data_IF_795557338612
#
_entry.id   IF_795557338612
#
_cell.length_a   1.000
_cell.length_b   1.000
_cell.length_c   1.000
_cell.angle_alpha   90.00
_cell.angle_beta   90.00
_cell.angle_gamma   90.00
#
_symmetry.space_group_name_H-M   'P 1'
#
loop_
_entity.id
_entity.type
_entity.pdbx_description
1 polymer ?
#
# COMPACT_ATOMS: atom_id res chain seq x y z
N UNK A 1 13.96 15.73 16.32
CA UNK A 1 12.79 15.31 15.42
C UNK A 1 14.13 13.99 14.36
N UNK A 2 12.93 13.11 14.42
CA UNK A 2 13.56 11.55 13.71
C UNK A 2 13.49 11.28 12.58
N UNK A 3 14.12 10.86 11.27
CA UNK A 3 13.74 10.84 10.06
C UNK A 3 12.57 9.79 9.50
N UNK A 4 11.83 9.22 8.96
CA UNK A 4 11.24 7.98 8.94
C UNK A 4 11.91 7.35 7.37
N UNK A 5 12.05 5.94 7.62
CA UNK A 5 12.94 5.39 6.35
C UNK A 5 11.64 4.14 6.36
N UNK A 6 11.45 3.66 5.12
CA UNK A 6 10.27 2.84 5.14
C UNK A 6 11.69 1.26 4.67
N UNK A 7 10.57 0.73 5.04
CA UNK A 7 11.14 -1.00 4.02
C UNK A 7 10.19 -1.86 3.92
N UNK A 8 9.40 -1.17 2.83
CA UNK A 8 8.72 -1.73 1.85
C UNK A 8 8.38 -0.73 1.10
N UNK A 9 7.95 -0.63 -0.32
CA UNK A 9 7.67 -0.14 -1.73
C UNK A 9 6.40 -0.09 -1.68
N UNK A 10 6.25 1.17 -2.34
CA UNK A 10 4.86 1.59 -3.28
C UNK A 10 4.37 0.80 -4.76
N UNK A 11 3.62 0.13 -5.47
CA UNK A 11 3.41 -0.28 -6.16
C UNK A 11 1.90 -0.15 -7.34
N UNK A 12 2.40 0.04 -8.21
CA UNK A 12 1.64 0.12 -9.51
C UNK A 12 1.42 -0.69 -10.29
N UNK A 13 -0.09 -0.86 -11.33
CA UNK A 13 -0.04 -1.84 -12.29
C UNK A 13 -0.18 -0.58 -13.61
N UNK A 14 0.67 -0.19 -14.44
CA UNK A 14 0.64 0.50 -15.79
C UNK A 14 -0.34 0.59 -16.60
N UNK A 15 -0.79 1.64 -16.84
CA UNK A 15 -1.73 1.80 -18.08
C UNK A 15 -0.74 0.89 -19.62
N UNK A 16 0.28 1.40 -19.82
CA UNK A 16 1.37 0.88 -20.59
C UNK A 16 2.31 0.29 -20.37
N UNK A 17 2.90 -0.82 -20.48
CA UNK A 17 4.29 -0.88 -20.28
C UNK A 17 5.34 -0.61 -20.74
N UNK A 18 5.00 0.10 -21.92
CA UNK A 18 6.27 1.12 -22.65
C UNK A 18 6.30 2.20 -22.36
N UNK A 19 5.38 2.48 -21.13
CA UNK A 19 5.80 3.92 -20.44
C UNK A 19 5.99 3.26 -19.05
N UNK A 20 6.92 3.17 -18.62
CA UNK A 20 7.95 2.36 -17.41
C UNK A 20 8.48 3.25 -16.67
N UNK A 21 8.53 4.62 -17.14
CA UNK A 21 9.42 5.96 -16.58
C UNK A 21 8.69 6.35 -15.13
N UNK A 22 9.18 7.13 -14.27
CA UNK A 22 8.77 7.86 -13.42
C UNK A 22 7.57 8.93 -13.66
N UNK A 23 6.54 9.03 -12.88
CA UNK A 23 5.08 9.74 -13.58
C UNK A 23 3.92 8.62 -15.16
N UNK A 24 4.69 8.08 -15.10
CA UNK A 24 3.79 7.02 -15.98
C UNK A 24 2.90 6.94 -15.79
N UNK A 25 1.67 6.52 -16.11
CA UNK A 25 0.52 6.54 -16.25
C UNK A 25 -0.18 5.03 -15.65
N UNK A 26 -0.62 4.65 -14.55
CA UNK A 26 -1.47 3.61 -13.68
C UNK A 26 -2.83 4.11 -13.06
N UNK A 27 -3.42 3.19 -13.70
CA UNK A 27 -4.62 3.12 -13.29
C UNK A 27 -5.07 2.25 -12.38
N UNK A 28 -4.36 1.60 -11.56
CA UNK A 28 -4.74 0.36 -10.66
C UNK A 28 -3.37 0.28 -9.55
N UNK A 29 -3.81 -0.46 -8.59
CA UNK A 29 -2.91 -0.65 -7.81
C UNK A 29 -1.70 -1.86 -8.11
N UNK A 30 -0.40 -2.07 -7.58
CA UNK A 30 0.31 -3.36 -8.15
C UNK A 30 -0.54 -4.53 -7.54
N UNK A 31 0.11 -5.25 -8.30
CA UNK A 31 -0.22 -6.67 -7.48
C UNK A 31 0.20 -7.12 -6.21
N UNK A 32 -0.41 -8.06 -5.22
CA UNK A 32 -0.67 -8.20 -3.70
C UNK A 32 0.81 -8.92 -3.52
N UNK A 33 1.84 -9.14 -2.91
CA UNK A 33 2.96 -9.81 -2.64
C UNK A 33 2.27 -10.79 -1.94
N UNK A 34 3.76 -11.92 -1.66
CA UNK A 34 2.95 -13.34 -1.35
C UNK A 34 2.20 -13.62 0.25
N UNK A 35 3.20 -12.23 1.09
CA UNK A 35 3.23 -12.34 2.45
C UNK A 35 2.19 -11.89 2.94
N UNK A 36 2.20 -10.30 2.61
CA UNK A 36 1.62 -9.24 3.22
C UNK A 36 0.19 -8.99 2.50
N UNK A 37 0.17 -9.45 1.31
CA UNK A 37 -0.88 -9.68 0.79
C UNK A 37 -1.72 -8.11 0.38
N UNK A 38 -1.43 -7.57 0.10
CA UNK A 38 -1.85 -5.68 0.21
C UNK A 38 -1.63 -5.41 -0.96
N UNK A 39 -2.53 -4.99 -2.04
CA UNK A 39 -2.23 -4.73 -3.05
C UNK A 39 -1.56 -3.19 -3.55
N UNK A 40 -1.17 -2.60 -4.57
CA UNK A 40 -0.15 -1.52 -4.08
C UNK A 40 1.15 -1.38 -3.08
N UNK A 41 1.55 -2.33 -2.05
CA UNK A 41 2.14 -2.34 -1.42
C UNK A 41 2.70 -3.99 -1.32
N UNK A 42 4.59 -3.40 -1.29
CA UNK A 42 5.02 -5.18 -1.27
C UNK A 42 6.30 -4.48 0.38
N UNK A 43 6.38 -5.50 0.78
CA UNK A 43 7.63 -5.68 1.66
C UNK A 43 9.18 -5.27 1.37
N UNK A 44 9.69 -5.09 1.75
CA UNK A 44 11.12 -5.19 1.09
C UNK A 44 12.09 -6.91 0.86
N UNK A 45 11.02 -7.47 1.84
CA UNK A 45 11.81 -9.19 1.79
C UNK A 45 10.71 -9.67 0.26
N UNK A 46 9.67 -8.85 0.36
CA UNK A 46 8.66 -9.38 -0.76
C UNK A 46 9.00 -8.63 -2.08
N UNK A 47 9.47 -7.81 -2.15
CA UNK A 47 10.54 -6.69 -3.49
C UNK A 47 11.56 -7.43 -3.35
N UNK A 48 12.27 -7.96 -2.75
CA UNK A 48 13.13 -8.56 -2.88
C UNK A 48 13.79 -10.11 -3.93
N UNK A 49 12.39 -10.95 -2.94
CA UNK A 49 11.96 -12.21 -3.63
C UNK A 49 11.62 -11.45 -4.92
N UNK A 50 10.98 -10.77 -5.14
CA UNK A 50 10.06 -10.85 -6.79
C UNK A 50 11.48 -10.46 -7.63
N UNK A 51 12.16 -9.61 -7.68
CA UNK A 51 13.99 -9.81 -7.98
C UNK A 51 14.37 -10.70 -8.73
N UNK A 52 14.83 -11.31 -7.37
CA UNK A 52 15.24 -12.98 -7.30
C UNK A 52 14.15 -14.00 -7.90
N UNK A 53 13.26 -13.90 -8.08
CA UNK A 53 12.56 -15.18 -8.68
C UNK A 53 12.51 -14.61 -10.44
N UNK A 54 12.22 -13.45 -10.58
CA UNK A 54 11.68 -12.55 -11.96
C UNK A 54 12.44 -13.31 -12.90
N UNK A 55 13.65 -13.97 -12.91
CA UNK A 55 14.52 -13.85 -14.02
C UNK A 55 14.95 -12.36 -14.46
N UNK A 56 14.43 -12.09 -16.09
CA UNK A 56 14.72 -11.01 -16.96
C UNK A 56 13.02 -10.66 -17.48
N UNK A 57 12.09 -10.66 -16.19
CA UNK A 57 10.90 -10.13 -16.59
C UNK A 57 11.01 -8.67 -15.74
N UNK A 58 12.01 -8.75 -14.43
CA UNK A 58 11.67 -7.36 -13.86
C UNK A 58 13.29 -6.50 -14.04
N UNK A 59 12.85 -5.43 -14.42
CA UNK A 59 14.40 -4.44 -14.15
C UNK A 59 14.44 -3.80 -13.29
N UNK A 60 15.61 -2.96 -13.07
CA UNK A 60 15.57 -1.98 -11.71
C UNK A 60 16.04 -0.90 -12.66
N UNK A 61 15.95 0.54 -11.87
CA UNK A 61 16.35 1.65 -12.42
C UNK A 61 16.25 2.41 -11.60
N UNK A 62 17.37 3.11 -11.09
CA UNK A 62 18.21 4.09 -10.28
C UNK A 62 18.26 5.23 -11.31
N UNK A 63 17.26 6.25 -10.68
CA UNK A 63 17.26 7.38 -11.18
C UNK A 63 18.38 8.66 -10.42
N UNK A 64 19.05 9.08 -11.38
CA UNK A 64 20.48 9.74 -10.61
C UNK A 64 19.92 11.24 -10.03
N UNK A 65 19.15 11.62 -9.95
CA UNK A 65 18.15 12.55 -9.61
C UNK A 65 17.42 12.34 -8.59
N UNK A 66 16.69 10.98 -8.03
CA UNK A 66 15.85 10.77 -7.10
C UNK A 66 16.89 10.55 -5.89
N UNK A 67 17.43 9.63 -6.54
CA UNK A 67 18.57 8.71 -5.34
C UNK A 67 17.67 7.82 -4.92
N UNK A 68 16.85 7.38 -5.27
CA UNK A 68 15.62 6.08 -4.71
C UNK A 68 15.64 5.41 -6.13
N UNK A 69 15.30 3.68 -5.68
CA UNK A 69 15.21 2.78 -7.14
C UNK A 69 13.90 2.52 -7.29
N UNK A 70 13.61 2.52 -8.22
CA UNK A 70 11.97 1.95 -8.94
C UNK A 70 12.52 0.42 -9.76
N UNK A 71 11.41 -0.70 -9.95
CA UNK A 71 11.77 -1.62 -10.32
C UNK A 71 9.99 -1.92 -10.96
N UNK A 72 10.46 -2.08 -12.56
CA UNK A 72 8.52 -2.71 -13.55
C UNK A 72 9.38 -3.81 -14.05
N UNK A 73 8.07 -4.41 -14.17
CA UNK A 73 8.21 -6.31 -14.45
C UNK A 73 6.99 -6.05 -16.17
N UNK A 74 7.47 -6.98 -17.15
CA UNK A 74 7.02 -6.96 -18.31
C UNK A 74 5.44 -7.81 -18.03
N UNK A 75 5.51 -9.03 -16.95
CA UNK A 75 4.41 -9.75 -17.03
C UNK A 75 3.14 -9.37 -16.44
N UNK A 76 3.03 -8.60 -14.97
CA UNK A 76 2.23 -7.63 -14.65
C UNK A 76 2.19 -6.61 -14.95
N UNK A 77 2.88 -6.10 -15.48
CA UNK A 77 2.71 -4.24 -15.45
C UNK A 77 3.00 -3.83 -14.46
N UNK A 78 3.39 -4.41 -13.25
CA UNK A 78 4.07 -3.91 -12.35
C UNK A 78 5.06 -2.92 -12.39
N UNK A 79 4.83 -1.49 -11.65
CA UNK A 79 6.18 -0.61 -10.93
C UNK A 79 5.60 -0.31 -9.78
N UNK A 80 6.99 -0.53 -9.46
CA UNK A 80 6.95 -0.35 -7.42
C UNK A 80 8.67 0.45 -7.46
N UNK A 81 8.06 1.80 -6.61
CA UNK A 81 9.32 2.08 -6.22
C UNK A 81 9.54 2.18 -4.69
N UNK A 82 10.69 2.05 -4.25
CA UNK A 82 11.02 0.95 -3.05
C UNK A 82 12.66 1.77 -2.65
N UNK A 83 12.62 1.55 -1.09
CA UNK A 83 14.16 1.90 -1.07
C UNK A 83 15.00 0.59 -0.65
N UNK A 84 16.22 0.65 -1.31
CA UNK A 84 17.18 -0.25 -0.86
C UNK A 84 18.31 0.32 -0.31
N UNK A 85 19.23 -0.40 -0.44
CA UNK A 85 20.51 -0.06 0.78
C UNK A 85 21.35 1.37 0.17
N UNK A 86 21.57 1.58 -0.71
CA UNK A 86 21.99 2.55 -1.15
C UNK A 86 21.09 4.34 -1.49
N UNK A 87 19.67 3.78 -1.27
CA UNK A 87 19.13 5.01 -0.75
C UNK A 87 19.19 5.35 0.90
N UNK A 88 18.72 4.10 1.32
CA UNK A 88 19.08 4.52 2.63
C UNK A 88 19.74 4.92 4.06
N UNK A 89 20.86 4.18 2.76
CA UNK A 89 22.43 4.59 3.17
C UNK A 89 22.70 6.24 3.18
N UNK A 90 21.91 6.77 1.84
CA UNK A 90 21.81 8.21 1.73
C UNK A 90 21.35 9.13 2.99
N UNK A 91 20.04 8.73 3.12
CA UNK A 91 19.18 8.95 4.02
C UNK A 91 19.63 9.19 5.18
N UNK A 92 20.50 7.50 5.99
CA UNK A 92 20.50 8.30 7.35
C UNK A 92 22.09 8.64 7.54
N UNK A 93 22.68 9.32 6.36
CA UNK A 93 23.43 10.09 6.03
C UNK A 93 23.16 11.64 6.43
N UNK A 94 22.31 11.70 5.82
CA UNK A 94 21.41 12.87 5.29
C UNK A 94 20.80 13.21 6.94
N UNK A 95 20.31 12.33 7.72
CA UNK A 95 19.79 12.67 8.88
C UNK A 95 21.20 12.67 10.16
N UNK A 96 22.05 12.00 9.99
CA UNK A 96 23.21 12.96 11.08
C UNK A 96 23.61 13.92 10.52
N UNK A 97 24.04 14.30 9.34
CA UNK A 97 24.67 15.54 8.64
C UNK A 97 23.92 16.44 8.86
N UNK A 98 22.54 16.68 9.11
CA UNK A 98 21.57 17.70 9.76
C UNK A 98 21.80 17.45 11.11
N UNK A 99 22.18 16.79 11.81
CA UNK A 99 21.89 16.62 13.23
C UNK A 99 20.27 16.23 13.77
N UNK A 100 19.77 15.24 13.10
CA UNK A 100 18.67 14.73 13.59
C UNK A 100 19.16 13.91 14.14
N UNK A 101 17.83 13.65 15.41
CA UNK A 101 17.89 12.86 16.32
C UNK A 101 18.36 11.10 16.05
N UNK A 102 17.98 10.98 14.93
CA UNK A 102 18.09 9.78 14.26
C UNK A 102 17.01 9.17 13.20
N UNK A 103 16.83 7.80 12.79
CA UNK A 103 15.89 7.49 11.69
C UNK A 103 15.24 6.62 12.49
N UNK A 104 14.00 6.73 12.23
CA UNK A 104 12.69 5.87 12.62
C UNK A 104 12.12 4.65 11.37
N UNK A 105 11.82 3.67 11.60
CA UNK A 105 12.08 2.61 10.49
C UNK A 105 10.43 2.20 10.77
N UNK A 106 9.91 2.32 9.60
CA UNK A 106 8.51 1.08 9.13
C UNK A 106 8.72 0.24 7.86
N UNK A 107 8.78 -0.70 8.66
CA UNK A 107 8.65 -1.70 9.59
C UNK A 107 9.79 -2.56 9.80
N UNK A 108 9.62 -3.13 10.96
CA UNK A 108 10.99 -3.95 11.32
C UNK A 108 10.76 -5.65 10.86
N UNK A 109 9.19 -5.74 10.32
CA UNK A 109 9.10 -6.89 10.02
C UNK A 109 8.88 -6.95 8.39
N UNK A 110 9.32 -5.77 7.85
CA UNK A 110 9.23 -6.46 6.26
C UNK A 110 10.14 -5.99 5.65
N UNK A 111 11.64 -5.63 6.58
CA UNK A 111 12.37 -5.99 6.09
C UNK A 111 13.01 -7.61 5.51
N UNK A 112 14.32 -7.76 5.19
CA UNK A 112 14.10 -9.27 5.14
C UNK A 112 14.86 -9.43 6.22
N UNK A 113 14.10 -9.70 7.23
CA UNK A 113 14.59 -10.33 8.30
C UNK A 113 15.39 -11.76 8.93
N UNK A 114 14.72 -12.46 7.49
CA UNK A 114 15.48 -13.88 8.15
C UNK A 114 16.89 -13.61 6.91
N UNK A 115 17.04 -12.85 6.32
CA UNK A 115 18.23 -12.73 5.30
C UNK A 115 18.61 -13.36 3.76
N UNK A 116 17.01 -14.02 3.35
CA UNK A 116 16.47 -14.81 2.62
C UNK A 116 17.43 -14.52 1.15
N UNK A 117 17.73 -12.93 0.93
CA UNK A 117 17.55 -12.02 -0.05
C UNK A 117 19.43 -11.87 -0.16
N UNK A 118 19.82 -11.59 1.01
CA UNK A 118 21.06 -10.78 0.77
C UNK A 118 22.31 -11.59 1.98
N UNK A 119 21.99 -12.79 2.40
CA UNK A 119 22.71 -13.55 3.84
C UNK A 119 23.00 -12.85 4.90
N UNK A 120 22.06 -11.26 5.04
CA UNK A 120 22.21 -10.98 6.29
C UNK A 120 20.55 -10.45 7.08
N UNK A 121 20.08 -11.14 8.11
CA UNK A 121 18.90 -10.44 8.51
C UNK A 121 19.37 -9.22 8.90
N UNK A 122 17.70 -8.56 8.54
CA UNK A 122 17.71 -6.88 8.97
C UNK A 122 18.42 -6.55 7.58
N UNK A 123 18.67 -6.33 6.39
CA UNK A 123 19.34 -6.06 5.73
C UNK A 123 19.61 -4.08 5.68
N UNK A 124 18.28 -3.87 5.57
CA UNK A 124 17.94 -2.29 5.31
C UNK A 124 18.53 -1.80 6.85
N UNK A 125 17.32 -2.29 7.67
CA UNK A 125 17.92 -1.59 8.99
C UNK A 125 19.24 -1.49 9.03
N UNK A 126 20.01 -2.58 9.25
CA UNK A 126 21.55 -2.58 9.20
C UNK A 126 22.15 -1.92 8.62
N UNK A 127 22.06 -1.66 7.22
CA UNK A 127 22.67 -0.65 6.80
C UNK A 127 22.07 1.24 6.83
N UNK A 128 20.67 1.54 7.47
CA UNK A 128 20.92 2.81 8.41
C UNK A 128 21.67 2.57 9.62
N UNK A 129 21.76 1.57 10.69
CA UNK A 129 22.45 1.16 11.95
C UNK A 129 24.23 1.90 10.94
N UNK A 130 24.47 1.33 10.44
CA UNK A 130 25.96 1.53 9.78
C UNK A 130 26.25 2.86 9.17
N UNK A 131 25.16 3.39 8.73
CA UNK A 131 25.63 4.57 8.31
C UNK A 131 25.36 6.06 9.36
N UNK A 132 24.85 5.61 10.48
CA UNK A 132 24.51 6.66 11.94
C UNK A 132 25.54 6.10 12.54
N UNK A 133 26.26 5.15 12.49
CA UNK A 133 27.56 4.60 13.48
C UNK A 133 28.84 5.77 12.56
N UNK A 134 28.86 6.13 11.61
CA UNK A 134 29.34 6.95 11.38
C UNK A 134 29.61 8.43 11.20
N UNK A 135 30.99 9.35 11.70
CA UNK A 135 30.57 10.33 12.08
C UNK A 135 30.12 11.46 11.22
N UNK A 136 29.90 12.43 11.55
CA UNK A 136 28.71 13.55 11.00
C UNK A 136 30.33 14.25 10.06
N UNK A 137 30.10 13.91 8.76
CA UNK A 137 31.24 14.77 7.92
C UNK A 137 30.51 15.90 7.09
N UNK A 138 29.35 16.48 7.36
CA UNK A 138 28.95 17.60 6.82
C UNK A 138 28.18 17.49 5.09
N UNK A 139 28.62 16.22 4.74
CA UNK A 139 28.61 15.70 3.59
C UNK A 139 27.03 15.78 2.99
N UNK A 140 26.66 16.79 2.31
CA UNK A 140 24.70 16.46 1.98
C UNK A 140 24.64 16.42 0.64
N UNK A 141 23.66 15.08 0.43
CA UNK A 141 23.48 14.88 -1.21
C UNK A 141 22.99 16.69 -1.44
N UNK A 142 23.56 17.29 -2.33
CA UNK A 142 22.40 18.59 -2.91
C UNK A 142 21.91 18.04 -4.70
N UNK A 143 20.75 17.41 -4.04
CA UNK A 143 19.39 17.49 -5.06
C UNK A 143 19.53 18.35 -5.49
N UNK A 144 19.67 18.28 -6.95
CA UNK A 144 19.14 19.50 -7.88
C UNK A 144 17.93 19.62 -7.80
N UNK A 145 16.99 21.21 -7.84
CA UNK A 145 15.81 21.66 -7.77
C UNK A 145 14.98 20.74 -8.89
N UNK A 146 13.98 20.32 -8.36
CA UNK A 146 12.84 19.61 -9.22
C UNK A 146 12.80 20.53 -10.46
N UNK A 147 12.88 20.00 -11.55
CA UNK A 147 12.69 20.95 -12.97
C UNK A 147 10.90 20.44 -13.24
N UNK A 148 10.36 21.84 -13.34
CA UNK A 148 9.27 21.60 -13.16
C UNK A 148 8.97 20.89 -15.05
N UNK A 149 8.11 19.99 -15.11
CA UNK A 149 8.46 19.07 -15.99
C UNK A 149 7.28 19.54 -17.21
N UNK A 150 6.47 20.71 -16.85
CA UNK A 150 5.82 21.39 -17.66
C UNK A 150 5.80 21.64 -19.01
N UNK A 151 7.00 21.39 -19.41
CA UNK A 151 7.78 21.73 -20.83
C UNK A 151 7.95 20.84 -20.91
N UNK A 152 7.49 19.64 -21.96
CA UNK A 152 7.89 18.52 -23.24
C UNK A 152 8.64 19.12 -24.06
N UNK A 153 9.80 18.64 -24.49
CA UNK A 153 10.56 18.90 -25.93
C UNK A 153 10.01 17.79 -26.48
N UNK A 154 9.35 18.29 -27.72
CA UNK A 154 9.49 17.32 -28.99
C UNK A 154 10.07 16.31 -29.07
N UNK A 155 9.44 14.84 -29.83
CA UNK A 155 10.02 13.45 -29.34
C UNK A 155 10.84 13.42 -31.23
N UNK A 156 11.58 13.63 -31.22
CA UNK A 156 13.16 13.22 -32.19
C UNK A 156 12.98 11.96 -32.53
N UNK A 157 12.06 11.38 -33.67
CA UNK A 157 12.51 9.81 -34.21
C UNK A 157 13.63 9.77 -34.64
N UNK A 158 13.81 8.47 -34.27
CA UNK A 158 15.35 7.78 -34.45
C UNK A 158 14.41 6.75 -35.49
N UNK A 159 15.26 6.06 -37.20
CA UNK A 159 15.13 5.61 -37.92
C UNK A 159 15.52 4.02 -37.45
N UNK A 160 14.47 2.96 -38.11
CA UNK A 160 14.51 1.56 -38.05
C UNK A 160 15.87 1.09 -38.82
N UNK A 161 16.64 0.05 -38.48
CA UNK A 161 18.03 -0.35 -38.53
C UNK A 161 17.12 -1.82 -38.62
N UNK A 162 17.49 -2.78 -39.83
CA UNK A 162 17.55 -4.08 -40.07
C UNK A 162 18.14 -4.76 -39.88
N UNK A 163 18.16 -5.84 -38.96
CA UNK A 163 19.10 -7.44 -38.89
C UNK A 163 18.55 -8.47 -38.69
N UNK A 164 18.52 -9.41 -39.63
CA UNK A 164 18.07 -10.71 -40.14
C UNK A 164 17.83 -11.89 -39.25
N UNK A 165 16.58 -12.51 -39.62
CA UNK A 165 16.07 -13.73 -39.19
C UNK A 165 17.17 -14.91 -39.33
N UNK A 166 16.67 -15.93 -38.57
CA UNK A 166 17.15 -17.12 -38.56
C UNK A 166 16.27 -18.09 -38.38
N UNK A 167 15.66 -18.95 -39.14
CA UNK A 167 15.70 -20.55 -39.75
C UNK A 167 14.55 -21.18 -38.59
N UNK A 168 13.59 -21.35 -39.10
CA UNK A 168 12.62 -22.73 -38.73
C UNK A 168 13.69 -23.85 -38.53
N UNK A 169 13.33 -24.60 -37.47
CA UNK A 169 13.38 -26.17 -37.09
C UNK A 169 11.94 -26.81 -36.98
N UNK A 170 11.33 -27.84 -37.63
CA UNK A 170 10.40 -28.11 -37.23
C UNK A 170 10.95 -29.61 -36.62
N UNK A 171 10.16 -30.15 -35.38
CA UNK A 171 10.28 -31.37 -35.35
C UNK A 171 9.02 -31.49 -34.81
N UNK A 172 8.41 -32.60 -35.52
CA UNK A 172 6.95 -33.34 -35.00
C UNK A 172 6.08 -33.98 -33.56
N UNK A 173 5.35 -34.04 -33.59
CA UNK A 173 4.42 -34.70 -32.19
C UNK A 173 4.05 -35.82 -32.12
N UNK A 174 4.27 -35.94 -30.83
CA UNK A 174 3.75 -37.18 -30.20
C UNK A 174 2.37 -37.53 -29.24
N UNK A 175 1.17 -37.94 -29.47
CA UNK A 175 0.77 -38.12 -28.72
C UNK A 175 0.00 -38.64 -27.43
N UNK A 176 -0.46 -38.23 -26.39
CA UNK A 176 -0.97 -39.26 -25.76
C UNK A 176 -2.60 -38.85 -25.24
N UNK A 177 -3.27 -39.62 -24.54
CA UNK A 177 -4.83 -39.46 -25.17
C UNK A 177 -5.11 -38.61 -23.41
N UNK A 178 -6.61 -38.42 -23.91
CA UNK A 178 -7.14 -37.41 -22.69
C UNK A 178 -7.76 -38.06 -21.51
N UNK A 179 -6.80 -37.39 -20.59
CA UNK A 179 -7.72 -38.48 -18.90
C UNK A 179 -8.70 -37.18 -18.18
N UNK A 180 -9.87 -37.51 -18.13
CA UNK A 180 -11.11 -37.35 -17.66
C UNK A 180 -11.11 -36.38 -16.68
N UNK A 181 -11.80 -35.41 -16.05
CA UNK A 181 -11.46 -34.59 -14.96
C UNK A 181 -12.23 -35.53 -13.71
N UNK A 182 -11.30 -34.84 -12.43
CA UNK A 182 -12.23 -35.20 -11.15
C UNK A 182 -13.10 -34.71 -11.23
N UNK A 183 -14.42 -35.93 -10.71
CA UNK A 183 -15.69 -35.57 -10.16
C UNK A 183 -15.54 -35.01 -8.21
N UNK A 184 -16.06 -33.75 -8.47
CA UNK A 184 -16.39 -33.61 -6.42
C UNK A 184 -17.51 -33.65 -5.93
N UNK A 185 -17.75 -35.08 -5.13
CA UNK A 185 -18.59 -35.37 -4.28
C UNK A 185 -19.06 -34.62 -3.28
N UNK A 186 -19.82 -34.00 -3.30
CA UNK A 186 -20.60 -33.11 -1.93
C UNK A 186 -20.47 -34.08 -0.26
N UNK A 187 -20.44 -33.68 0.43
CA UNK A 187 -20.31 -34.57 1.20
C UNK A 187 -21.44 -34.52 2.00
N UNK A 188 -22.34 -35.15 3.47
CA UNK A 188 -24.28 -34.79 3.21
C UNK A 188 -23.88 -33.68 4.41
N UNK A 189 -24.97 -32.64 4.97
CA UNK A 189 -25.08 -31.56 5.59
C UNK A 189 -25.51 -32.24 6.87
N UNK A 190 -24.92 -32.25 7.93
CA UNK A 190 -25.95 -32.59 9.24
C UNK A 190 -27.02 -31.71 9.70
N UNK A 191 -27.55 -31.45 10.67
CA UNK A 191 -28.42 -30.43 10.99
C UNK A 191 -27.54 -30.08 12.79
N UNK A 192 -27.23 -29.22 12.51
CA UNK A 192 -26.17 -28.03 13.55
C UNK A 192 -27.45 -27.62 14.31
N UNK A 193 -27.92 -28.31 15.57
CA UNK A 193 -29.00 -27.73 16.55
C UNK A 193 -28.12 -25.78 16.70
N UNK A 194 -29.54 -25.02 16.87
CA UNK A 194 -29.08 -23.89 17.22
C UNK A 194 -29.28 -24.00 18.50
N UNK A 195 -28.26 -22.80 19.45
CA UNK A 195 -28.85 -22.79 20.87
C UNK A 195 -29.10 -21.14 20.41
N UNK A 196 -30.40 -21.00 21.31
CA UNK A 196 -30.89 -19.63 21.10
C UNK A 196 -30.39 -18.66 21.95
N UNK A 197 -29.43 -17.92 21.57
CA UNK A 197 -29.27 -16.29 22.44
C UNK A 197 -30.11 -15.19 22.42
N UNK A 198 -30.36 -14.91 23.32
CA UNK A 198 -31.10 -13.51 23.84
C UNK A 198 -31.11 -12.12 23.24
N UNK A 199 -31.45 -11.35 23.91
CA UNK A 199 -31.65 -10.47 22.54
C UNK A 199 -30.46 -9.31 22.37
N UNK A 200 -29.76 -9.77 21.21
CA UNK A 200 -28.36 -8.99 20.48
C UNK A 200 -29.21 -7.83 20.18
N UNK A 201 -28.40 -6.77 21.35
CA UNK A 201 -28.55 -5.50 20.95
C UNK A 201 -27.41 -4.99 19.28
N UNK A 202 -27.68 -5.04 18.08
CA UNK A 202 -27.21 -5.00 16.62
C UNK A 202 -26.36 -3.97 17.09
N UNK A 203 -24.66 -3.50 17.22
CA UNK A 203 -23.83 -2.58 17.04
C UNK A 203 -24.13 -1.92 15.93
N UNK A 204 -24.24 -0.45 15.91
CA UNK A 204 -24.00 0.40 14.81
C UNK A 204 -22.53 0.38 14.48
N UNK A 205 -22.53 0.04 13.15
CA UNK A 205 -21.35 -0.53 12.93
C UNK A 205 -20.27 0.97 12.19
N UNK A 206 -21.18 2.05 12.06
CA UNK A 206 -20.48 3.29 12.17
C UNK A 206 -19.76 3.90 13.16
N UNK A 207 -20.32 3.42 14.29
CA UNK A 207 -19.90 4.28 15.60
C UNK A 207 -18.59 3.39 16.28
N UNK A 208 -17.72 3.91 16.99
CA UNK A 208 -16.64 3.03 17.56
C UNK A 208 -16.56 2.22 18.55
N UNK A 209 -16.35 0.86 18.30
CA UNK A 209 -16.76 -0.21 19.48
C UNK A 209 -16.13 0.42 20.61
N UNK A 210 -16.57 -0.27 21.72
CA UNK A 210 -16.35 -0.45 23.10
C UNK A 210 -15.41 -1.61 22.86
N UNK A 211 -14.12 -1.20 22.91
CA UNK A 211 -13.36 -2.48 23.36
C UNK A 211 -12.76 -2.82 24.48
N UNK A 212 -13.34 -2.43 25.96
CA UNK A 212 -13.19 -2.16 27.30
C UNK A 212 -13.40 -3.97 27.10
N UNK A 213 -12.09 -4.57 27.47
CA UNK A 213 -11.59 -6.25 28.04
C UNK A 213 -11.62 -6.95 27.08
N UNK A 214 -11.67 -6.07 25.16
CA UNK A 214 -11.49 -6.86 24.04
C UNK A 214 -10.15 -6.94 24.14
N UNK A 215 -9.74 -8.19 23.19
CA UNK A 215 -8.73 -8.16 23.24
C UNK A 215 -8.01 -7.60 21.89
N UNK A 216 -6.86 -7.15 21.94
CA UNK A 216 -6.02 -6.39 20.79
C UNK A 216 -5.64 -7.19 19.91
N UNK A 217 -6.36 -6.73 18.40
CA UNK A 217 -5.93 -6.78 17.36
C UNK A 217 -7.46 -7.01 16.88
N UNK A 218 -8.52 -7.07 17.71
CA UNK A 218 -9.62 -7.73 17.63
C UNK A 218 -10.43 -6.61 16.78
N UNK A 219 -11.48 -7.44 15.29
CA UNK A 219 -11.62 -6.44 14.68
C UNK A 219 -13.08 -6.01 14.23
N UNK A 220 -13.62 -5.41 14.26
CA UNK A 220 -15.37 -5.18 13.80
C UNK A 220 -15.40 -4.47 12.67
N UNK A 221 -16.66 -4.93 11.61
CA UNK A 221 -17.26 -4.76 10.28
C UNK A 221 -17.56 -2.95 11.05
N UNK A 222 -17.19 -2.05 9.69
CA UNK A 222 -17.86 -0.56 9.26
C UNK A 222 -18.91 -0.92 8.74
N UNK A 223 -19.77 0.29 8.54
CA UNK A 223 -20.89 0.56 7.24
C UNK A 223 -20.50 0.74 6.28
N UNK A 224 -18.69 0.89 5.98
CA UNK A 224 -18.32 1.24 4.53
C UNK A 224 -17.63 0.21 4.41
N UNK A 225 -17.82 -0.43 3.23
CA UNK A 225 -17.10 -1.30 3.17
C UNK A 225 -15.68 -1.46 2.84
N UNK A 226 -14.43 -0.28 3.04
CA UNK A 226 -13.61 -0.09 2.69
C UNK A 226 -13.24 0.24 4.09
N UNK A 227 -13.73 0.17 5.64
CA UNK A 227 -13.26 0.35 6.68
C UNK A 227 -13.53 -0.51 7.56
N UNK A 228 -12.80 -0.73 8.41
CA UNK A 228 -12.90 -1.33 9.93
C UNK A 228 -12.44 -0.54 11.11
N UNK A 229 -12.69 -1.40 12.16
CA UNK A 229 -12.16 -1.06 13.32
C UNK A 229 -11.73 -2.12 13.79
N UNK A 230 -10.35 -1.65 14.38
CA UNK A 230 -9.76 -2.65 15.32
C UNK A 230 -9.01 -2.22 16.87
N UNK A 231 -9.73 -2.92 17.83
CA UNK A 231 -9.18 -2.83 18.88
C UNK A 231 -7.52 -3.01 19.40
N UNK A 232 -6.87 -1.42 19.94
CA UNK A 232 -5.99 -1.69 20.38
C UNK A 232 -5.43 -0.60 21.81
N UNK A 233 -4.83 -1.44 22.92
CA UNK A 233 -5.41 -0.37 23.75
C UNK A 233 -6.33 -0.42 24.48
N UNK A 234 -7.76 -1.05 24.55
CA UNK A 234 -9.33 -0.90 24.93
C UNK A 234 -9.21 0.44 23.84
N UNK A 235 -9.10 1.30 22.94
CA UNK A 235 -9.53 1.54 22.08
C UNK A 235 -9.83 1.14 20.58
N UNK A 236 -10.89 1.33 20.11
CA UNK A 236 -11.33 1.34 18.73
C UNK A 236 -10.75 2.58 18.14
N UNK A 237 -9.60 1.58 17.00
CA UNK A 237 -9.12 2.95 15.56
C UNK A 237 -9.78 2.23 14.30
N UNK A 238 -10.26 2.94 13.68
CA UNK A 238 -10.84 3.15 12.22
C UNK A 238 -9.70 2.98 11.76
N UNK A 239 -9.48 2.07 10.97
CA UNK A 239 -8.75 2.08 9.53
C UNK A 239 -9.70 1.83 8.65
N UNK A 240 -8.70 1.80 7.03
CA UNK A 240 -9.34 2.03 6.31
C UNK A 240 -8.62 0.80 5.10
N UNK A 241 -8.68 0.03 4.38
CA UNK A 241 -8.47 -0.42 3.63
C UNK A 241 -7.95 0.15 2.42
N UNK A 242 -6.88 -0.09 1.59
CA UNK A 242 -6.05 0.08 0.95
C UNK A 242 -7.10 0.52 -0.47
N UNK A 243 -6.93 1.58 -1.35
CA UNK A 243 -7.65 2.08 -2.55
C UNK A 243 -8.34 0.69 -3.21
N UNK A 244 -9.40 0.84 -3.92
CA UNK A 244 -9.55 -0.46 -4.47
C UNK A 244 -9.77 -1.57 -3.85
N UNK A 245 -9.83 -2.16 -2.29
CA UNK A 245 -9.99 -3.20 -1.37
C UNK A 245 -11.42 -3.12 -0.34
N UNK A 246 -11.68 -3.64 0.07
CA UNK A 246 -12.63 -4.03 1.09
C UNK A 246 -12.91 -4.64 2.09
N UNK A 247 -13.16 -4.33 3.43
CA UNK A 247 -12.73 -5.09 4.37
C UNK A 247 -13.42 -6.59 4.33
N UNK A 248 -12.90 -7.58 4.04
CA UNK A 248 -13.57 -9.08 4.69
C UNK A 248 -13.60 -9.82 6.35
N UNK A 249 -14.50 -9.34 6.56
CA UNK A 249 -14.53 -9.53 7.90
C UNK A 249 -14.71 -10.84 8.36
N UNK A 250 -14.83 -12.02 7.36
CA UNK A 250 -14.64 -13.80 8.06
C UNK A 250 -13.41 -13.72 7.48
N UNK A 251 -12.48 -12.93 6.19
CA UNK A 251 -11.01 -13.52 6.57
C UNK A 251 -10.37 -12.66 7.81
N UNK A 252 -10.67 -11.54 8.03
CA UNK A 252 -10.40 -10.51 8.47
C UNK A 252 -8.86 -9.72 8.31
N UNK A 253 -9.03 -9.46 6.61
CA UNK A 253 -8.05 -9.00 5.71
C UNK A 253 -9.31 -7.97 5.10
N UNK A 254 -8.15 -6.75 4.24
CA UNK A 254 -8.57 -6.34 2.88
C UNK A 254 -8.78 -7.13 1.87
N UNK A 255 -9.72 -7.11 1.32
CA UNK A 255 -9.70 -8.36 0.03
C UNK A 255 -10.45 -7.30 -1.21
N UNK A 256 -10.60 -8.11 -2.46
CA UNK A 256 -11.24 -8.05 -3.62
C UNK A 256 -12.78 -7.69 -3.43
N UNK A 257 -13.50 -6.90 -4.56
CA UNK A 257 -14.87 -6.38 -4.25
C UNK A 257 -15.09 -7.70 -4.86
N UNK A 258 -14.68 -8.52 -5.19
CA UNK A 258 -15.64 -10.01 -6.09
C UNK A 258 -15.21 -11.01 -4.96
N UNK A 259 -14.68 -10.85 -4.06
CA UNK A 259 -14.24 -11.73 -2.78
C UNK A 259 -15.26 -11.36 -1.67
N UNK A 260 -15.76 -10.27 -1.75
CA UNK A 260 -16.22 -9.48 -0.26
C UNK A 260 -17.80 -9.34 -0.18
N UNK A 261 -18.64 -10.16 0.48
CA UNK A 261 -19.36 -10.05 0.87
C UNK A 261 -20.40 -8.41 0.89
N UNK A 262 -20.39 -7.64 0.01
CA UNK A 262 -20.49 -6.11 0.07
C UNK A 262 -22.52 -5.84 0.70
N UNK A 263 -23.06 -6.78 0.75
CA UNK A 263 -24.38 -6.80 0.75
C UNK A 263 -24.97 -6.01 2.17
N UNK A 264 -23.79 -5.26 3.11
CA UNK A 264 -24.09 -5.08 4.44
C UNK A 264 -23.96 -3.88 4.76
N UNK A 265 -22.94 -3.26 3.72
CA UNK A 265 -22.26 -2.03 3.72
C UNK A 265 -22.26 -1.17 2.84
N UNK A 266 -22.29 -0.05 2.78
CA UNK A 266 -22.20 1.03 2.14
C UNK A 266 -20.74 0.89 0.80
N UNK A 267 -20.83 0.31 -0.44
CA UNK A 267 -19.57 0.92 -1.27
C UNK A 267 -19.17 2.30 -1.68
N UNK A 268 -18.69 2.97 -0.78
CA UNK A 268 -18.14 4.32 -0.58
C UNK A 268 -17.25 3.91 -2.28
N UNK A 269 -17.94 5.34 -3.51
CA UNK A 269 -18.04 5.09 -4.65
C UNK A 269 -17.33 6.71 -4.88
N UNK A 270 -16.16 7.37 -5.07
CA UNK A 270 -15.73 8.72 -5.76
C UNK A 270 -16.49 8.84 -6.69
N UNK A 271 -17.91 9.23 -7.02
CA UNK A 271 -18.63 9.30 -8.05
C UNK A 271 -18.76 10.89 -8.50
N UNK A 272 -18.53 11.96 -8.18
CA UNK A 272 -19.12 13.05 -8.15
C UNK A 272 -17.95 14.02 -7.92
N UNK A 273 -17.02 14.25 -8.81
CA UNK A 273 -16.05 15.47 -8.85
C UNK A 273 -16.88 16.61 -7.79
N UNK A 274 -15.71 17.44 -7.07
CA UNK A 274 -15.71 18.61 -5.80
C UNK A 274 -16.87 17.84 -4.63
N UNK A 275 -17.17 16.72 -4.90
CA UNK A 275 -17.73 16.21 -3.24
C UNK A 275 -16.79 15.89 -2.10
N UNK A 276 -17.17 16.09 -0.77
CA UNK A 276 -16.21 15.68 0.30
C UNK A 276 -17.04 14.71 0.99
N UNK A 277 -15.83 13.86 1.84
CA UNK A 277 -16.65 12.67 2.44
C UNK A 277 -15.56 12.76 3.75
N UNK A 278 -15.86 12.86 4.42
CA UNK A 278 -15.24 12.08 5.91
C UNK A 278 -13.89 11.44 5.70
N UNK A 279 -12.71 11.53 6.53
CA UNK A 279 -11.47 10.51 6.59
C UNK A 279 -12.09 9.95 8.01
N UNK A 280 -11.42 8.62 7.69
CA UNK A 280 -10.90 7.62 9.25
C UNK A 280 -10.26 8.69 10.32
N UNK A 281 -9.36 9.48 10.06
CA UNK A 281 -8.91 10.45 10.87
C UNK A 281 -9.48 12.03 11.25
N UNK A 282 -10.18 12.16 12.40
CA UNK A 282 -10.68 13.47 12.08
C UNK A 282 -10.73 14.57 11.93
N UNK A 283 -9.14 14.89 11.65
CA UNK A 283 -8.70 16.00 11.20
C UNK A 283 -8.02 15.81 9.41
N UNK A 284 -8.71 15.07 8.60
CA UNK A 284 -8.77 14.92 7.05
C UNK A 284 -10.18 15.20 6.47
N UNK A 285 -10.19 14.75 5.69
CA UNK A 285 -11.18 14.95 4.70
C UNK A 285 -10.78 14.26 3.12
N UNK A 286 -11.71 13.43 2.52
CA UNK A 286 -11.85 13.06 0.92
C UNK A 286 -12.32 14.30 0.22
N UNK A 287 -11.20 14.79 -0.74
CA UNK A 287 -12.16 15.75 -1.67
C UNK A 287 -11.93 14.80 -3.24
N UNK A 288 -13.28 14.72 -4.08
CA UNK A 288 -13.61 13.87 -4.89
C UNK A 288 -12.94 14.15 -6.47
N UNK A 289 -11.76 14.28 -6.77
CA UNK A 289 -11.82 14.63 -8.03
C UNK A 289 -11.11 13.69 -9.27
N UNK A 290 -11.66 13.89 -10.05
CA UNK A 290 -11.87 13.22 -11.13
C UNK A 290 -12.16 11.14 -11.29
N UNK A 291 -12.93 11.11 -10.17
CA UNK A 291 -13.24 9.50 -9.51
C UNK A 291 -12.62 9.50 -8.58
N UNK A 292 -11.14 10.23 -8.52
CA UNK A 292 -10.39 9.49 -7.39
C UNK A 292 -10.63 10.52 -5.70
N UNK A 293 -10.54 9.82 -5.02
CA UNK A 293 -10.37 10.54 -3.48
C UNK A 293 -9.37 11.59 -3.67
N UNK A 294 -8.99 12.84 -3.42
CA UNK A 294 -7.77 13.10 -2.62
C UNK A 294 -7.71 13.28 -1.47
N UNK A 295 -6.81 12.79 -0.63
CA UNK A 295 -6.40 13.75 0.83
C UNK A 295 -6.72 14.89 1.27
N UNK A 296 -7.17 15.19 2.40
CA UNK A 296 -6.70 17.01 2.13
C UNK A 296 -6.85 16.68 3.67
N UNK A 297 -6.08 17.56 4.55
CA UNK A 297 -5.79 17.80 5.91
C UNK A 297 -5.84 19.26 6.83
N UNK A 298 -7.12 19.38 7.37
CA UNK A 298 -7.49 20.20 8.52
C UNK A 298 -6.43 21.32 9.20
N UNK A 299 -6.20 22.42 8.61
CA UNK A 299 -4.79 22.95 9.80
C UNK A 299 -4.82 23.11 11.43
N UNK A 300 -4.50 23.59 11.99
CA UNK A 300 -4.21 23.67 13.10
C UNK A 300 -5.36 22.62 13.97
N UNK A 301 -5.28 21.13 13.93
CA UNK A 301 -5.73 20.87 14.60
C UNK A 301 -7.47 21.09 14.69
N UNK A 302 -8.01 21.85 13.74
CA UNK A 302 -9.45 21.24 13.12
C UNK A 302 -9.44 20.02 12.60
N UNK A 303 -11.30 19.90 13.06
CA UNK A 303 -11.52 18.46 12.78
C UNK A 303 -12.81 19.02 11.38
N UNK A 304 -12.81 17.85 10.43
CA UNK A 304 -13.95 18.10 9.50
C UNK A 304 -15.03 17.95 10.24
N UNK A 305 -15.99 18.35 9.54
CA UNK A 305 -17.60 18.55 9.48
C UNK A 305 -17.98 18.73 8.39
N UNK A 306 -18.27 16.99 8.32
CA UNK A 306 -19.26 17.29 7.56
C UNK A 306 -20.60 17.49 6.89
N UNK A 307 -21.07 17.74 7.66
CA UNK A 307 -22.59 18.43 8.04
C UNK A 307 -22.31 20.17 7.28
N UNK A 308 -21.62 20.51 7.32
CA UNK A 308 -21.09 21.87 7.07
C UNK A 308 -19.91 22.06 5.70
N UNK A 309 -19.30 21.29 5.14
CA UNK A 309 -18.22 20.84 4.54
C UNK A 309 -16.77 21.55 4.89
N UNK A 310 -16.98 21.79 6.09
CA UNK A 310 -15.99 22.70 6.66
C UNK A 310 -14.90 22.08 8.06
N UNK A 311 -13.74 22.66 7.67
CA UNK A 311 -12.79 22.12 9.32
C UNK A 311 -13.12 23.22 10.23
N UNK A 312 -13.64 22.78 11.41
CA UNK A 312 -13.85 23.58 12.42
C UNK A 312 -13.80 23.01 14.34
N UNK A 313 -14.17 23.64 15.20
CA UNK A 313 -13.60 23.20 16.08
C UNK A 313 -13.57 22.15 16.64
N UNK A 314 -12.57 21.38 17.29
CA UNK A 314 -13.29 19.78 17.80
C UNK A 314 -14.25 19.69 18.45
N UNK A 315 -14.72 20.40 19.40
CA UNK A 315 -16.00 20.68 19.95
C UNK A 315 -17.57 20.23 19.33
N UNK A 316 -17.01 21.09 18.21
CA UNK A 316 -18.40 21.31 17.32
C UNK A 316 -18.41 19.91 15.98
N UNK A 317 -17.44 19.07 16.26
CA UNK A 317 -17.72 18.08 15.39
C UNK A 317 -17.80 16.82 16.20
N UNK A 318 -18.83 15.82 16.04
CA UNK A 318 -19.02 14.73 16.58
C UNK A 318 -17.77 13.77 15.96
N UNK A 319 -16.94 13.00 16.96
CA UNK A 319 -15.80 12.36 16.93
C UNK A 319 -16.21 10.88 17.58
N UNK A 320 -17.41 11.11 17.29
CA UNK A 320 -17.40 9.15 17.67
C UNK A 320 -17.91 7.96 16.73
N UNK A 321 -17.07 8.43 15.08
CA UNK A 321 -17.15 8.15 13.88
C UNK A 321 -15.48 8.14 13.53
N UNK A 322 -14.52 8.49 14.36
CA UNK A 322 -13.22 9.30 13.72
C UNK A 322 -11.96 8.93 14.56
N UNK A 323 -10.72 8.58 14.32
CA UNK A 323 -9.79 8.83 15.14
C UNK A 323 -9.66 10.07 15.19
N UNK A 324 -9.18 10.49 16.28
CA UNK A 324 -8.54 11.65 16.95
C UNK A 324 -7.10 11.33 17.38
N UNK A 325 -6.19 12.27 16.02
CA UNK A 325 -5.01 12.21 16.14
C UNK A 325 -4.12 12.93 17.07
N UNK A 326 -3.34 11.64 17.95
CA UNK A 326 -2.26 12.31 19.28
C UNK A 326 -2.06 13.33 19.51
N UNK A 327 -1.49 14.29 18.39
CA UNK A 327 -0.96 15.63 18.45
C UNK A 327 -2.00 16.52 18.68
N UNK A 328 -3.17 15.81 18.75
CA UNK A 328 -4.44 17.14 18.66
C UNK A 328 -4.83 16.96 19.75
N UNK A 329 -4.08 15.96 20.68
CA UNK A 329 -5.08 15.98 22.18
C UNK A 329 -4.05 16.30 23.17
#
# INVERSE_FOLDING_TARGET
MVLGAPTYGRCFTLDDINDHGMLADASRPGVAGPYIKIPGTMGANEICLRIHESGDDCSIVHDPNLFEPYLWCNSDKLWCGYDDSDSLYLKARLAKNLGLAGVMVWTIDTDDFRGDCYEEDFHLVRTLKRALEEPADGDIVDCPPFIDITTSPDPTTPTPTTTPTPTTTTTEEVTDPPTDPPTTTTPPTEPTTTPSIGPTTTRDPSLKPNCDGVVDGTTFPHSDCNKYWMCLNGQGILELCSPGTLWDQIHSVCNWESEVDTSHCNLWACEVDNTYYPHPDCDKYYLCNQGAPLVETCANCLFWNQNIHQCTNPMDVDTSACNIPQYCL
#
